data_IF_972705019739
#
_entry.id   IF_972705019739
#
_cell.length_a   1.000
_cell.length_b   1.000
_cell.length_c   1.000
_cell.angle_alpha   90.00
_cell.angle_beta   90.00
_cell.angle_gamma   90.00
#
_symmetry.space_group_name_H-M   'P 1'
#
loop_
_entity.id
_entity.type
_entity.pdbx_description
1 polymer ?
#
# COMPACT_ATOMS: atom_id res chain seq x y z
N UNK A 1 -6.18 -3.68 -19.29
CA UNK A 1 -6.86 -2.70 -18.80
C UNK A 1 -8.11 -2.97 -19.82
N UNK A 2 -9.26 -3.08 -19.23
CA UNK A 2 -10.71 -3.30 -20.20
C UNK A 2 -10.71 -1.56 -20.06
N UNK A 3 -10.70 -0.85 -20.95
CA UNK A 3 -11.18 0.66 -21.28
C UNK A 3 -12.68 0.96 -20.88
N UNK A 4 -13.58 -0.19 -20.85
CA UNK A 4 -14.73 0.61 -20.45
C UNK A 4 -15.25 0.60 -18.92
N UNK A 5 -14.61 0.19 -17.98
CA UNK A 5 -14.47 0.44 -16.76
C UNK A 5 -14.24 1.72 -16.19
N UNK A 6 -13.81 2.63 -16.42
CA UNK A 6 -13.62 4.15 -16.15
C UNK A 6 -14.44 4.84 -15.77
N UNK A 7 -15.01 5.24 -14.70
CA UNK A 7 -15.67 5.97 -14.48
C UNK A 7 -15.05 8.01 -14.24
N UNK A 8 -16.02 8.56 -14.88
CA UNK A 8 -15.81 10.11 -14.85
C UNK A 8 -15.70 10.79 -13.65
N UNK A 9 -14.59 11.55 -13.16
CA UNK A 9 -13.67 12.08 -12.07
C UNK A 9 -14.47 12.84 -11.16
N UNK A 10 -15.68 13.08 -11.54
CA UNK A 10 -16.42 13.64 -10.10
C UNK A 10 -17.45 12.82 -9.81
N UNK A 11 -17.53 11.84 -10.57
CA UNK A 11 -18.55 10.67 -9.61
C UNK A 11 -17.45 9.49 -9.37
N UNK A 12 -16.14 9.68 -8.75
CA UNK A 12 -15.24 8.57 -8.19
C UNK A 12 -15.65 8.88 -6.31
N UNK A 13 -15.50 7.78 -6.11
CA UNK A 13 -14.77 7.64 -4.36
C UNK A 13 -14.04 7.60 -4.13
N UNK A 14 -13.30 8.37 -2.80
CA UNK A 14 -11.96 7.83 -2.53
C UNK A 14 -11.91 6.47 -1.80
N UNK A 15 -10.84 5.92 -2.32
CA UNK A 15 -10.69 4.35 -1.25
C UNK A 15 -10.47 4.80 -0.33
N UNK A 16 -10.41 4.32 0.94
CA UNK A 16 -9.55 4.38 1.72
C UNK A 16 -8.67 2.93 2.31
N UNK A 17 -6.90 3.11 2.33
CA UNK A 17 -6.72 2.24 2.46
C UNK A 17 -6.33 1.92 3.76
N UNK A 18 -6.10 0.98 4.67
CA UNK A 18 -5.79 0.40 6.19
C UNK A 18 -4.84 -0.09 5.84
N UNK A 19 -4.08 -0.12 7.17
CA UNK A 19 -2.31 -0.56 6.91
C UNK A 19 -2.36 -1.48 7.95
N UNK A 20 -1.86 -2.67 8.60
CA UNK A 20 -1.46 -2.83 10.26
C UNK A 20 0.19 -2.09 10.96
N UNK A 21 -0.30 -0.82 12.11
CA UNK A 21 1.01 -0.29 12.78
C UNK A 21 0.71 -1.32 13.84
N UNK A 22 1.91 -1.77 14.50
CA UNK A 22 2.17 -2.21 15.76
C UNK A 22 1.07 -3.24 16.32
N UNK A 23 0.26 -3.40 15.32
CA UNK A 23 -0.47 -4.46 15.76
C UNK A 23 -1.90 -4.26 15.89
N UNK A 24 -2.38 -3.55 15.12
CA UNK A 24 -3.67 -2.95 14.75
C UNK A 24 -3.98 -2.17 13.19
N UNK A 25 -5.26 -2.63 12.68
CA UNK A 25 -5.27 -1.54 11.72
C UNK A 25 -5.37 -0.30 11.56
N UNK A 26 -4.54 0.79 10.57
CA UNK A 26 -4.82 2.06 10.96
C UNK A 26 -4.94 2.67 9.65
N UNK A 27 -5.85 3.49 8.92
CA UNK A 27 -5.83 3.90 7.80
C UNK A 27 -4.96 5.06 7.62
N UNK A 28 -4.18 4.87 6.19
CA UNK A 28 -2.90 5.08 5.40
C UNK A 28 -3.12 6.54 5.55
N UNK A 29 -4.50 7.41 5.50
CA UNK A 29 -4.64 8.30 5.16
C UNK A 29 -4.43 9.41 6.58
N UNK A 30 -4.47 8.89 8.02
CA UNK A 30 -3.99 9.60 9.13
C UNK A 30 -2.47 9.42 9.44
N UNK A 31 -1.87 8.90 8.76
CA UNK A 31 0.05 9.02 8.97
C UNK A 31 0.04 10.24 8.73
N UNK A 32 0.86 10.89 9.97
CA UNK A 32 1.78 11.75 10.43
C UNK A 32 2.92 11.63 9.15
N UNK A 33 4.06 13.54 9.32
CA UNK A 33 5.12 12.73 7.81
C UNK A 33 5.74 11.71 8.46
N UNK A 34 6.40 11.47 9.98
CA UNK A 34 7.21 10.49 10.33
C UNK A 34 6.93 9.15 9.63
N UNK A 35 5.36 8.73 10.19
CA UNK A 35 5.35 7.19 9.79
C UNK A 35 5.03 7.07 8.16
N UNK A 36 4.55 8.15 7.49
CA UNK A 36 4.95 8.77 6.13
C UNK A 36 6.38 7.92 5.43
N UNK A 37 7.13 8.77 6.37
CA UNK A 37 8.55 7.87 5.53
C UNK A 37 8.86 7.02 6.45
N UNK A 38 8.65 6.15 7.48
CA UNK A 38 9.11 4.64 8.07
C UNK A 38 8.14 4.02 7.12
N UNK A 39 6.86 4.08 7.05
CA UNK A 39 6.18 3.79 5.79
C UNK A 39 6.92 3.46 4.42
N UNK A 40 7.46 4.19 4.16
CA UNK A 40 8.13 4.21 2.19
C UNK A 40 9.54 3.60 1.92
N UNK A 41 9.82 3.65 3.57
CA UNK A 41 11.61 2.65 3.98
C UNK A 41 11.04 1.27 3.94
N UNK A 42 9.94 0.76 4.19
CA UNK A 42 9.47 -0.44 4.71
C UNK A 42 9.88 -1.80 2.67
N UNK A 43 10.69 -2.45 3.40
CA UNK A 43 10.88 -3.33 2.53
C UNK A 43 10.04 -4.59 2.59
N UNK A 44 9.23 -4.79 1.74
CA UNK A 44 8.24 -6.30 1.22
C UNK A 44 8.85 -7.40 0.74
N UNK A 45 8.45 -8.46 1.58
CA UNK A 45 8.82 -9.88 1.24
C UNK A 45 8.75 -10.25 -0.39
N UNK A 46 9.63 -10.54 -0.97
CA UNK A 46 9.50 -10.82 -2.52
C UNK A 46 10.21 -12.55 -2.46
N UNK A 47 9.22 -13.12 -3.35
CA UNK A 47 9.37 -14.70 -3.32
C UNK A 47 11.00 -15.17 -4.18
N UNK A 48 11.13 -14.26 -5.07
CA UNK A 48 12.49 -14.18 -6.12
C UNK A 48 13.71 -13.65 -5.25
N UNK A 49 13.64 -13.35 -4.17
CA UNK A 49 14.36 -12.47 -3.23
C UNK A 49 15.09 -13.62 -2.02
N UNK A 50 14.07 -14.41 -2.32
CA UNK A 50 14.42 -15.62 -1.25
C UNK A 50 15.13 -16.65 -1.80
N UNK A 51 14.64 -17.25 -2.91
CA UNK A 51 15.49 -18.13 -3.81
C UNK A 51 16.65 -17.94 -4.25
N UNK A 52 16.97 -16.89 -4.63
CA UNK A 52 18.39 -16.58 -5.18
C UNK A 52 19.64 -16.81 -4.37
N UNK A 53 19.37 -17.14 -2.72
CA UNK A 53 20.14 -18.19 -1.88
C UNK A 53 20.34 -19.52 -1.76
N UNK A 54 19.54 -20.01 -2.28
CA UNK A 54 19.35 -21.53 -2.38
C UNK A 54 20.30 -22.01 -3.63
N UNK A 55 21.24 -22.11 -3.91
CA UNK A 55 21.91 -23.10 -4.82
C UNK A 55 23.39 -23.57 -3.99
#
# INVERSE_FOLDING_TARGET
MNPQHTLPQAQRQRCEVWTRVMGYHRPVSAFNPGKQSEHRERVHFTEQATTAGRQ
#
